data_IF_714274333549
#
_entry.id   IF_714274333549
#
_cell.length_a   1.000
_cell.length_b   1.000
_cell.length_c   1.000
_cell.angle_alpha   90.00
_cell.angle_beta   90.00
_cell.angle_gamma   90.00
#
_symmetry.space_group_name_H-M   'P 1'
#
loop_
_entity.id
_entity.type
_entity.pdbx_description
1 polymer ?
#
# COMPACT_ATOMS: atom_id res chain seq x y z
N UNK A 1 20.71 7.19 -3.74
CA UNK A 1 21.19 6.25 -3.50
C UNK A 1 19.93 4.44 -3.61
N UNK A 2 19.71 4.48 -2.26
CA UNK A 2 18.12 3.72 -1.52
C UNK A 2 16.55 4.72 -2.44
N UNK A 3 16.78 5.73 -2.50
CA UNK A 3 15.34 6.22 -2.84
C UNK A 3 15.21 6.35 -4.40
N UNK A 4 16.55 6.72 -5.47
CA UNK A 4 16.69 6.69 -6.51
C UNK A 4 16.66 4.98 -7.30
N UNK A 5 17.10 4.14 -6.46
CA UNK A 5 16.98 2.70 -7.16
C UNK A 5 15.53 2.25 -6.53
N UNK A 6 14.52 3.12 -5.40
CA UNK A 6 12.76 2.52 -5.50
C UNK A 6 12.31 3.75 -6.83
N UNK A 7 13.16 4.48 -7.00
CA UNK A 7 12.35 5.48 -8.33
C UNK A 7 11.64 4.51 -9.48
N UNK A 8 12.32 3.66 -9.51
CA UNK A 8 12.20 2.87 -10.93
C UNK A 8 10.98 1.91 -11.40
N UNK A 9 10.58 2.15 -9.58
CA UNK A 9 9.12 0.89 -9.60
C UNK A 9 8.01 1.85 -9.38
N UNK A 10 8.11 3.03 -9.43
CA UNK A 10 6.87 3.81 -10.05
C UNK A 10 6.08 3.62 -11.38
N UNK A 11 5.04 2.87 -11.10
CA UNK A 11 4.03 2.94 -12.29
C UNK A 11 3.11 3.90 -12.92
N UNK A 12 2.89 4.18 -14.06
CA UNK A 12 2.21 5.27 -14.71
C UNK A 12 1.14 5.65 -14.52
N UNK A 13 0.16 4.19 -13.81
CA UNK A 13 -1.16 4.57 -13.28
C UNK A 13 -0.98 5.18 -12.08
N UNK A 14 0.15 5.31 -11.24
CA UNK A 14 -0.05 5.89 -9.90
C UNK A 14 -0.51 7.43 -10.13
N UNK A 15 -1.06 7.72 -8.96
CA UNK A 15 -0.82 9.45 -8.86
C UNK A 15 0.37 9.73 -8.01
N UNK A 16 0.72 10.65 -8.08
CA UNK A 16 1.99 10.90 -6.62
C UNK A 16 1.57 11.42 -5.69
N UNK A 17 0.36 10.81 -5.49
CA UNK A 17 0.22 11.01 -3.48
C UNK A 17 0.15 9.29 -2.81
N UNK A 18 -0.38 8.56 -4.05
CA UNK A 18 0.13 6.80 -4.03
C UNK A 18 1.00 6.68 -4.09
N UNK A 19 2.11 7.62 -5.31
CA UNK A 19 3.32 6.99 -5.43
C UNK A 19 4.19 7.49 -4.03
N UNK A 20 4.10 8.43 -3.38
CA UNK A 20 4.35 9.48 -2.26
C UNK A 20 4.79 7.93 -0.94
N UNK A 21 3.91 7.75 -1.00
CA UNK A 21 3.21 6.85 0.38
C UNK A 21 3.67 5.12 -0.20
N UNK A 22 3.40 4.99 -1.18
CA UNK A 22 4.16 3.63 -1.63
C UNK A 22 5.58 3.44 -1.93
N UNK A 23 6.38 4.31 -2.33
CA UNK A 23 7.84 4.81 -2.04
C UNK A 23 8.40 4.80 -0.44
N UNK A 24 7.89 4.98 0.43
CA UNK A 24 8.02 5.20 1.64
C UNK A 24 7.88 3.98 2.42
N UNK A 25 6.79 2.87 1.67
CA UNK A 25 6.85 1.69 2.11
C UNK A 25 7.65 0.50 1.74
N UNK A 26 8.45 0.92 0.42
CA UNK A 26 9.48 0.47 0.10
C UNK A 26 10.95 0.61 0.51
N UNK A 27 11.12 1.50 1.04
CA UNK A 27 12.31 2.60 2.12
C UNK A 27 12.04 1.67 3.04
N UNK A 28 10.95 1.55 3.84
CA UNK A 28 10.82 0.86 5.18
C UNK A 28 11.21 -0.39 5.47
N UNK A 29 10.70 -1.42 4.07
CA UNK A 29 10.80 -2.70 4.12
C UNK A 29 12.07 -3.04 3.18
N UNK A 30 12.94 -2.36 2.43
CA UNK A 30 14.44 -2.75 1.59
C UNK A 30 14.95 -3.12 2.49
N UNK A 31 15.67 -3.19 3.58
CA UNK A 31 16.53 -3.70 4.41
C UNK A 31 16.36 -4.63 4.74
N UNK A 32 14.64 -5.62 5.07
CA UNK A 32 14.20 -7.04 5.37
C UNK A 32 14.22 -7.66 4.31
N UNK A 33 14.07 -7.20 2.84
CA UNK A 33 13.98 -8.21 1.90
C UNK A 33 14.74 -8.17 0.51
N UNK A 34 16.13 -8.80 0.80
CA UNK A 34 17.39 -8.39 0.23
C UNK A 34 17.98 -9.83 -0.32
N UNK A 35 16.61 -10.80 0.11
CA UNK A 35 17.36 -12.34 -0.84
C UNK A 35 16.89 -12.68 -2.09
N UNK A 36 17.13 -13.64 -3.15
CA UNK A 36 16.16 -13.86 -3.96
C UNK A 36 14.97 -13.97 -4.36
N UNK A 37 15.05 -13.08 -5.14
CA UNK A 37 12.86 -12.91 -5.27
C UNK A 37 12.76 -12.27 -3.66
N UNK A 38 13.21 -11.59 -3.55
CA UNK A 38 12.43 -10.68 -2.18
C UNK A 38 11.80 -9.60 -2.74
N UNK A 39 12.59 -9.08 -3.20
CA UNK A 39 11.82 -7.50 -4.36
C UNK A 39 10.82 -7.82 -5.08
N UNK A 40 10.61 -9.39 -5.85
CA UNK A 40 9.29 -9.05 -6.79
C UNK A 40 8.28 -9.14 -5.08
N UNK A 41 8.69 -9.74 -4.28
CA UNK A 41 7.57 -9.98 -3.12
C UNK A 41 7.53 -8.78 -2.13
N UNK A 42 8.00 -8.14 -2.15
CA UNK A 42 8.17 -6.97 -1.86
C UNK A 42 7.30 -5.80 -2.44
N UNK A 43 7.79 -5.68 -4.21
CA UNK A 43 7.18 -5.00 -4.98
C UNK A 43 5.37 -5.39 -4.95
N UNK A 44 5.03 -6.70 -4.54
CA UNK A 44 4.02 -7.26 -4.77
C UNK A 44 3.19 -6.92 -3.59
N UNK A 45 3.60 -6.82 -2.14
CA UNK A 45 3.34 -6.61 -0.93
C UNK A 45 3.14 -4.94 -1.12
N UNK A 46 3.95 -3.98 -1.46
CA UNK A 46 3.55 -2.72 -1.91
C UNK A 46 2.27 -2.03 -2.42
N UNK A 47 2.05 -2.94 -3.58
CA UNK A 47 0.81 -2.87 -4.28
C UNK A 47 -0.44 -3.58 -3.62
N UNK A 48 -0.55 -4.65 -2.74
CA UNK A 48 -1.67 -5.14 -2.21
C UNK A 48 -1.76 -4.13 -0.89
N UNK A 49 -0.82 -3.14 -0.28
CA UNK A 49 -1.25 -1.84 0.67
C UNK A 49 -2.13 -1.00 -0.09
N UNK A 50 -1.25 -0.46 -1.52
CA UNK A 50 -1.80 0.22 -2.07
C UNK A 50 -3.12 0.48 -2.79
N UNK A 51 -3.38 -0.57 -3.02
CA UNK A 51 -4.68 -1.28 -3.48
C UNK A 51 -5.56 -1.02 -3.08
N UNK A 52 -5.01 -1.74 -1.56
CA UNK A 52 -6.39 -1.68 -0.20
C UNK A 52 -6.70 0.01 0.48
N UNK A 53 -5.43 0.27 0.26
CA UNK A 53 -5.40 1.74 1.21
C UNK A 53 -6.52 2.75 0.23
N UNK A 54 -6.01 2.67 -1.08
CA UNK A 54 -6.07 4.02 -1.98
C UNK A 54 -7.16 3.43 -3.07
N UNK A 55 -7.89 2.05 -3.02
CA UNK A 55 -8.97 1.85 -4.50
C UNK A 55 -9.81 0.62 -3.39
N UNK A 56 -9.63 0.45 -2.00
CA UNK A 56 -10.25 -0.06 -1.32
C UNK A 56 -10.63 -1.74 -1.32
N UNK A 57 -9.27 -2.44 -2.57
CA UNK A 57 -9.33 -3.44 -2.58
C UNK A 57 -9.10 -4.36 -1.32
N UNK A 58 -9.92 -5.91 -1.34
CA UNK A 58 -10.09 -6.42 -0.24
C UNK A 58 -9.14 -8.06 -0.26
N UNK A 59 -8.49 -8.01 0.51
CA UNK A 59 -7.70 -9.41 0.66
C UNK A 59 -8.22 -10.52 1.72
N UNK A 60 -7.05 -11.73 2.04
CA UNK A 60 -7.53 -12.22 3.05
C UNK A 60 -7.22 -11.48 4.31
N UNK A 61 -7.33 -11.58 5.07
CA UNK A 61 -7.46 -10.71 6.90
C UNK A 61 -6.17 -10.72 7.46
N UNK A 62 -5.02 -12.29 7.20
CA UNK A 62 -4.05 -12.76 7.40
C UNK A 62 -2.75 -11.12 6.68
N UNK A 63 -3.14 -11.29 5.41
CA UNK A 63 -2.27 -10.32 4.34
C UNK A 63 -2.53 -9.10 4.30
N UNK A 64 -3.74 -8.59 4.59
CA UNK A 64 -4.14 -7.22 5.41
C UNK A 64 -3.36 -6.64 6.48
N UNK A 65 -3.31 -7.67 7.04
CA UNK A 65 -3.00 -7.43 8.75
C UNK A 65 -1.43 -7.31 8.63
N UNK A 66 -0.57 -8.25 7.59
CA UNK A 66 0.89 -7.92 7.33
C UNK A 66 0.71 -6.83 6.79
N UNK A 67 0.34 -6.36 5.46
CA UNK A 67 1.25 -5.20 4.72
C UNK A 67 0.33 -4.14 5.79
N UNK A 68 0.13 -4.05 6.83
CA UNK A 68 -0.61 -3.05 7.57
C UNK A 68 0.09 -3.22 8.88
N UNK A 69 0.96 -3.93 9.12
CA UNK A 69 2.22 -3.90 10.24
C UNK A 69 3.27 -3.46 9.44
N UNK A 70 3.27 -3.87 8.20
CA UNK A 70 5.07 -3.34 7.34
C UNK A 70 4.50 -1.90 6.78
N UNK A 71 3.65 -1.37 7.11
CA UNK A 71 2.90 -0.12 6.81
C UNK A 71 3.14 1.13 8.05
N UNK A 72 3.59 0.27 9.49
CA UNK A 72 3.38 1.39 10.70
C UNK A 72 4.27 2.29 10.19
N UNK A 73 3.50 3.78 10.71
CA UNK A 73 4.21 5.24 11.24
C UNK A 73 4.26 5.65 9.11
N UNK A 74 3.68 4.98 8.06
CA UNK A 74 3.46 5.43 6.97
C UNK A 74 2.00 6.29 7.33
N UNK A 75 2.33 8.00 7.19
CA UNK A 75 1.28 8.52 7.30
C UNK A 75 0.36 8.93 5.57
N UNK A 76 -0.71 8.71 5.48
CA UNK A 76 -1.77 8.70 4.25
C UNK A 76 -2.83 9.98 4.39
N UNK A 77 -2.24 10.91 3.33
CA UNK A 77 -3.38 12.19 3.51
C UNK A 77 -4.87 11.79 2.39
N UNK A 78 -5.83 12.60 3.19
CA UNK A 78 -6.55 12.41 1.97
C UNK A 78 -7.35 10.63 1.82
N UNK A 79 -7.02 9.69 2.41
CA UNK A 79 -7.33 8.20 2.45
C UNK A 79 -8.69 8.18 1.88
N UNK A 80 -8.77 7.66 0.73
CA UNK A 80 -11.01 7.54 0.60
C UNK A 80 -11.64 6.95 1.30
N UNK A 81 -12.17 7.52 1.57
CA UNK A 81 -13.40 6.54 2.76
C UNK A 81 -14.48 5.83 1.82
N UNK A 82 -13.92 4.70 1.88
CA UNK A 82 -15.25 3.67 1.44
C UNK A 82 -16.20 3.28 1.98
N UNK A 83 -17.22 4.07 1.85
CA UNK A 83 -18.32 3.38 2.58
C UNK A 83 -19.29 2.30 2.48
N UNK A 84 -19.66 1.22 3.03
CA UNK A 84 -20.24 0.41 1.92
C UNK A 84 -21.66 0.21 1.54
N UNK A 85 -22.40 -0.09 0.95
CA UNK A 85 -24.06 0.08 0.43
C UNK A 85 -25.04 -0.33 1.80
N UNK A 86 -24.34 -1.55 2.55
CA UNK A 86 -25.23 -1.65 3.60
C UNK A 86 -24.92 -0.57 4.73
N UNK A 87 -23.67 -0.30 4.80
CA UNK A 87 -23.58 1.39 5.82
C UNK A 87 -24.18 2.54 5.31
N UNK A 88 -24.30 2.66 4.05
CA UNK A 88 -25.30 3.98 3.07
C UNK A 88 -27.14 3.60 3.73
N UNK A 89 -26.91 2.39 3.70
CA UNK A 89 -28.39 2.29 3.58
C UNK A 89 -28.79 2.23 5.45
N UNK A 90 -28.17 1.64 6.32
CA UNK A 90 -28.12 1.60 7.70
C UNK A 90 -28.36 3.59 8.06
N UNK A 91 -27.29 4.57 7.61
CA UNK A 91 -27.47 5.73 7.64
C UNK A 91 -28.55 6.58 7.23
N UNK A 92 -29.78 6.18 6.37
CA UNK A 92 -30.70 6.29 5.68
C UNK A 92 -31.76 5.94 6.10
N UNK A 93 -31.85 4.89 7.39
CA UNK A 93 -33.27 4.62 8.29
C UNK A 93 -33.25 5.01 9.50
#
# INVERSE_FOLDING_TARGET
MAAEFVQQFQNFCESGKQWQSRQQFLLNNLEHYRGENDMDKLLALSMVWANHVFMGCRYSEELLKKVQDMAEGIEVEDAPHFTTRDEIVKRNL
#
